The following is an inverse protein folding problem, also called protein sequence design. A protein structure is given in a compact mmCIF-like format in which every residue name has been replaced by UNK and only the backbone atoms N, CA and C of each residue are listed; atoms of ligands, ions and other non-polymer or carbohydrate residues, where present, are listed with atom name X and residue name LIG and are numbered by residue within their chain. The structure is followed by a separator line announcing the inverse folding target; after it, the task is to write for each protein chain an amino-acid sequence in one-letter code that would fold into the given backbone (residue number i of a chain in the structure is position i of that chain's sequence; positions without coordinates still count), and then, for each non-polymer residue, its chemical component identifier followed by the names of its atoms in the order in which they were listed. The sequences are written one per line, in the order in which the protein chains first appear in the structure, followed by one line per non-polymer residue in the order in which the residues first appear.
data_IF_300806459231
#
_entry.id   IF_300806459231
#
_cell.length_a   1.000
_cell.length_b   1.000
_cell.length_c   1.000
_cell.angle_alpha   90.00
_cell.angle_beta   90.00
_cell.angle_gamma   90.00
#
_symmetry.space_group_name_H-M   'P 1'
#
loop_
_entity.id
_entity.type
_entity.pdbx_description
1 polymer ?
#
# COMPACT_ATOMS: atom_id res chain seq x y z
N UNK A 1 -21.11 11.45 0.30
CA UNK A 1 -20.27 12.02 -1.05
C UNK A 1 -19.47 11.43 -1.53
N UNK A 2 -19.08 11.15 -2.62
CA UNK A 2 -18.15 10.13 -3.01
C UNK A 2 -16.80 10.95 -2.83
N UNK A 3 -15.87 9.86 -2.25
CA UNK A 3 -14.47 10.04 -2.18
C UNK A 3 -13.66 10.10 -3.26
N UNK A 4 -14.26 9.13 -4.29
CA UNK A 4 -13.19 8.80 -5.17
C UNK A 4 -13.02 9.82 -6.38
N UNK A 5 -12.00 10.66 -6.85
CA UNK A 5 -11.50 11.32 -7.65
C UNK A 5 -11.53 10.63 -9.42
N UNK A 6 -11.97 10.94 -10.49
CA UNK A 6 -11.73 10.55 -11.87
C UNK A 6 -10.39 11.26 -11.87
N UNK A 7 -9.56 9.91 -12.54
CA UNK A 7 -7.98 10.09 -12.60
C UNK A 7 -7.82 10.60 -14.25
N UNK A 8 -8.78 11.07 -14.88
CA UNK A 8 -8.51 11.58 -16.50
C UNK A 8 -9.11 13.02 -16.46
N UNK A 9 -9.82 13.56 -15.77
CA UNK A 9 -10.38 14.81 -15.90
C UNK A 9 -10.49 15.20 -13.66
N UNK A 10 -10.02 15.12 -12.78
CA UNK A 10 -9.99 14.82 -11.34
C UNK A 10 -11.49 15.53 -10.81
N UNK A 11 -12.50 15.11 -11.58
CA UNK A 11 -14.05 15.52 -11.06
C UNK A 11 -14.35 14.26 -10.15
N UNK A 12 -15.50 14.40 -9.30
CA UNK A 12 -16.03 13.05 -8.91
C UNK A 12 -16.14 12.24 -8.98
N UNK A 13 -16.15 11.27 -8.70
CA UNK A 13 -16.22 10.26 -9.09
C UNK A 13 -17.24 8.55 -8.41
N UNK A 14 -18.56 8.81 -8.74
CA UNK A 14 -19.46 7.96 -8.75
C UNK A 14 -19.22 7.02 -8.35
N UNK A 15 -18.87 5.95 -7.99
CA UNK A 15 -18.99 4.75 -7.91
C UNK A 15 -20.19 3.69 -7.20
N UNK A 16 -20.52 2.69 -8.18
CA UNK A 16 -22.20 2.04 -8.71
C UNK A 16 -21.71 0.43 -8.42
N UNK A 17 -22.23 -0.79 -8.74
CA UNK A 17 -22.20 -1.76 -7.83
C UNK A 17 -21.13 -2.29 -9.44
N UNK A 18 -21.90 -2.35 -10.77
CA UNK A 18 -20.68 -2.23 -12.08
C UNK A 18 -19.97 -1.50 -12.07
N UNK A 19 -20.03 -0.39 -11.99
CA UNK A 19 -19.22 0.90 -12.45
C UNK A 19 -18.66 1.87 -12.09
N UNK A 20 -17.84 2.61 -11.88
CA UNK A 20 -17.54 4.21 -11.24
C UNK A 20 -17.48 5.15 -12.70
N UNK A 21 -18.45 6.23 -12.20
CA UNK A 21 -18.79 7.41 -13.82
C UNK A 21 -18.74 8.82 -13.19
N UNK A 22 -18.03 9.49 -14.29
CA UNK A 22 -17.70 10.93 -13.17
C UNK A 22 -18.81 11.77 -14.06
N UNK A 23 -19.05 13.41 -13.80
CA UNK A 23 -19.78 13.62 -14.33
C UNK A 23 -19.56 14.31 -15.84
N UNK A 24 -18.34 14.29 -16.39
CA UNK A 24 -17.70 14.28 -17.62
C UNK A 24 -18.06 13.15 -18.64
N UNK A 25 -18.60 12.10 -18.38
CA UNK A 25 -18.81 10.85 -18.98
C UNK A 25 -17.68 9.62 -19.08
N UNK A 26 -16.58 10.14 -18.11
CA UNK A 26 -15.64 8.70 -18.05
C UNK A 26 -16.11 7.89 -17.21
N UNK A 27 -15.70 6.55 -17.42
CA UNK A 27 -16.43 5.45 -16.86
C UNK A 27 -15.19 3.91 -16.74
N UNK A 28 -15.23 3.58 -15.89
CA UNK A 28 -14.28 2.63 -15.42
C UNK A 28 -15.33 1.40 -14.50
N UNK A 29 -14.85 -0.04 -15.51
CA UNK A 29 -15.83 -0.89 -15.10
C UNK A 29 -15.23 -1.73 -13.83
N UNK A 30 -15.78 -2.18 -12.97
CA UNK A 30 -15.65 -2.83 -11.93
C UNK A 30 -15.61 -4.12 -12.17
N UNK A 31 -14.33 -4.60 -12.04
CA UNK A 31 -13.40 -5.96 -12.10
C UNK A 31 -14.65 -6.93 -11.37
N UNK A 32 -15.03 -8.42 -12.03
CA UNK A 32 -15.96 -9.60 -11.27
C UNK A 32 -15.04 -9.68 -9.59
N UNK A 33 -13.98 -9.51 -9.71
CA UNK A 33 -13.33 -9.91 -8.34
C UNK A 33 -13.38 -8.32 -7.15
N UNK A 34 -14.35 -7.18 -7.36
CA UNK A 34 -14.51 -6.48 -7.16
C UNK A 34 -13.61 -4.95 -7.26
N UNK A 35 -12.83 -5.05 -7.42
CA UNK A 35 -11.79 -3.68 -7.87
C UNK A 35 -12.03 -3.03 -9.18
N UNK A 36 -11.92 -1.70 -8.95
CA UNK A 36 -12.03 -0.98 -9.72
C UNK A 36 -10.31 -0.26 -10.31
N UNK A 37 -10.13 -0.49 -11.94
CA UNK A 37 -8.88 0.14 -12.45
C UNK A 37 -8.42 1.90 -12.55
N UNK A 38 -8.33 2.21 -12.13
CA UNK A 38 -8.44 4.05 -12.46
C UNK A 38 -6.62 4.15 -12.70
N UNK A 39 -6.04 3.47 -13.17
CA UNK A 39 -4.50 3.47 -13.95
C UNK A 39 -4.25 3.80 -14.90
N UNK A 40 -4.58 5.45 -15.57
CA UNK A 40 -4.77 5.55 -16.67
C UNK A 40 -3.71 4.82 -17.64
N UNK A 41 -4.00 4.50 -19.18
CA UNK A 41 -2.86 4.09 -19.85
C UNK A 41 -1.26 4.62 -20.32
N UNK A 42 -1.63 6.33 -19.90
CA UNK A 42 -0.62 7.13 -20.19
C UNK A 42 0.09 7.74 -19.00
N UNK A 43 -0.36 6.73 -17.56
CA UNK A 43 0.69 6.96 -16.67
C UNK A 43 1.34 5.63 -16.41
N UNK A 44 1.18 4.57 -16.87
CA UNK A 44 2.14 3.95 -17.32
C UNK A 44 3.51 3.53 -18.00
N UNK A 45 4.42 3.41 -17.14
CA UNK A 45 5.86 3.02 -17.31
C UNK A 45 6.05 1.98 -17.68
N UNK A 46 5.10 0.97 -18.16
CA UNK A 46 5.14 -0.29 -18.97
C UNK A 46 3.90 -1.22 -19.34
N UNK A 47 3.83 -2.19 -19.70
CA UNK A 47 2.66 -3.05 -19.80
C UNK A 47 2.13 -3.24 -18.95
N UNK A 48 3.07 -3.82 -17.83
CA UNK A 48 2.51 -4.38 -16.40
C UNK A 48 3.33 -3.78 -15.48
N UNK A 49 3.41 -2.79 -14.54
CA UNK A 49 3.87 -1.98 -14.20
C UNK A 49 3.74 -2.66 -12.73
N UNK A 50 4.64 -2.78 -11.29
CA UNK A 50 4.59 -3.11 -10.53
C UNK A 50 5.37 -4.80 -10.68
N UNK A 51 4.46 -5.36 -9.44
CA UNK A 51 5.29 -6.92 -9.35
C UNK A 51 4.43 -7.93 -9.98
N UNK A 52 5.07 -8.77 -10.63
CA UNK A 52 4.42 -9.66 -11.54
C UNK A 52 3.68 -10.76 -10.82
N UNK A 53 2.99 -11.59 -11.51
CA UNK A 53 1.93 -12.81 -10.54
C UNK A 53 3.07 -13.92 -9.47
N UNK A 54 4.01 -14.32 -10.22
CA UNK A 54 5.00 -15.18 -9.64
C UNK A 54 5.79 -14.22 -8.00
N UNK A 55 5.99 -13.05 -8.23
CA UNK A 55 6.36 -12.35 -7.58
C UNK A 55 5.26 -11.46 -6.29
N UNK A 56 3.95 -11.46 -6.76
CA UNK A 56 2.76 -11.48 -6.27
C UNK A 56 2.60 -12.81 -5.17
N UNK A 57 2.70 -14.41 -6.12
CA UNK A 57 2.59 -14.89 -5.10
C UNK A 57 3.07 -15.74 -4.35
N UNK A 58 5.03 -15.64 -4.62
CA UNK A 58 5.89 -15.64 -3.82
C UNK A 58 6.08 -14.77 -2.60
N UNK A 59 5.46 -13.38 -2.64
CA UNK A 59 4.56 -12.79 -1.68
C UNK A 59 4.24 -12.74 -0.71
N UNK A 60 2.95 -13.48 -1.33
CA UNK A 60 1.44 -14.22 -0.73
C UNK A 60 1.84 -15.49 0.41
N UNK A 61 3.01 -16.25 -0.19
CA UNK A 61 3.05 -17.52 0.26
C UNK A 61 4.25 -17.27 1.23
N UNK A 62 4.97 -16.70 1.91
CA UNK A 62 5.53 -15.81 2.62
C UNK A 62 4.61 -15.27 3.86
N UNK A 63 4.23 -14.44 2.92
CA UNK A 63 3.86 -13.32 4.39
C UNK A 63 2.34 -14.58 5.10
N UNK A 64 1.64 -15.36 4.66
CA UNK A 64 0.49 -16.03 4.86
C UNK A 64 1.25 -17.19 5.93
N UNK A 65 2.72 -17.97 5.60
CA UNK A 65 3.46 -18.23 6.58
C UNK A 65 3.80 -17.79 8.35
N UNK A 66 3.37 -16.19 8.00
CA UNK A 66 3.44 -15.62 8.84
C UNK A 66 5.18 -14.67 9.77
N UNK A 67 5.51 -15.35 8.88
CA UNK A 67 7.46 -14.96 9.69
C UNK A 67 7.14 -13.39 9.36
N UNK A 68 6.08 -12.38 9.13
CA UNK A 68 6.34 -11.03 9.02
C UNK A 68 4.76 -10.55 9.99
N UNK A 69 4.22 -11.57 10.54
CA UNK A 69 3.33 -10.86 11.71
C UNK A 69 3.84 -10.24 12.83
N UNK A 70 4.89 -10.12 13.74
CA UNK A 70 4.86 -9.62 14.49
C UNK A 70 4.93 -8.07 13.94
N UNK A 71 5.71 -7.63 12.63
CA UNK A 71 5.72 -6.74 12.44
C UNK A 71 4.08 -6.01 12.05
N UNK A 72 3.27 -6.67 11.52
CA UNK A 72 2.08 -6.45 11.07
C UNK A 72 1.34 -6.17 12.38
N UNK A 73 1.43 -6.51 13.72
CA UNK A 73 0.81 -6.45 14.79
C UNK A 73 1.32 -5.39 15.27
N UNK A 74 2.78 -5.39 15.49
CA UNK A 74 3.04 -3.76 15.74
C UNK A 74 2.20 -2.74 14.89
N UNK A 75 2.57 -2.58 13.75
CA UNK A 75 1.55 -1.54 13.06
C UNK A 75 0.09 -1.53 12.97
N UNK A 76 -0.37 -2.52 13.21
CA UNK A 76 -1.74 -2.28 13.62
C UNK A 76 -2.24 -1.62 15.12
N UNK A 77 -1.19 -2.44 16.16
CA UNK A 77 -1.69 -1.60 17.35
C UNK A 77 -1.20 -0.33 17.43
N UNK A 78 -0.32 0.37 16.21
CA UNK A 78 0.41 1.91 15.97
C UNK A 78 -1.30 2.32 15.73
N UNK A 79 -1.92 2.09 14.36
CA UNK A 79 -3.20 2.69 14.08
C UNK A 79 -4.28 2.40 15.10
N UNK A 80 -4.45 1.16 15.38
CA UNK A 80 -6.13 1.06 16.26
C UNK A 80 -6.26 2.30 17.42
N UNK A 81 -5.21 2.85 17.69
CA UNK A 81 -5.83 4.26 18.76
C UNK A 81 -5.98 4.99 18.32
N UNK A 82 -5.99 5.33 17.25
CA UNK A 82 -6.73 6.57 16.35
C UNK A 82 -8.08 6.55 15.44
N UNK A 83 -8.35 4.82 15.43
CA UNK A 83 -9.80 4.70 14.61
C UNK A 83 -9.94 5.55 14.09
N UNK A 84 -9.15 5.33 12.72
CA UNK A 84 -9.34 6.34 11.34
C UNK A 84 -10.70 6.12 10.62
N UNK A 85 -11.61 7.21 10.30
CA UNK A 85 -13.23 7.11 10.00
C UNK A 85 -12.58 6.44 8.45
N UNK A 86 -11.66 6.86 7.83
CA UNK A 86 -11.30 6.72 6.39
C UNK A 86 -9.40 6.48 6.03
N UNK A 87 -9.07 5.03 6.21
CA UNK A 87 -8.26 4.63 6.00
C UNK A 87 -7.73 4.62 4.46
N UNK A 88 -6.38 5.10 3.83
CA UNK A 88 -6.24 4.80 2.80
C UNK A 88 -4.81 3.68 2.95
N UNK A 89 -4.90 2.83 2.39
CA UNK A 89 -2.89 1.91 2.15
C UNK A 89 -3.08 2.10 0.95
N UNK A 90 -1.39 2.92 0.84
CA UNK A 90 -0.67 2.84 -0.38
C UNK A 90 0.31 2.21 -0.63
N UNK A 91 0.14 1.26 -1.76
CA UNK A 91 1.14 0.09 -2.29
C UNK A 91 0.76 -1.01 -1.55
N UNK A 92 -0.44 -1.47 -1.51
CA UNK A 92 -0.99 -2.69 -0.55
C UNK A 92 -0.64 -3.86 -1.06
N UNK A 93 -0.14 -4.21 -2.68
CA UNK A 93 0.04 -5.36 -2.64
C UNK A 93 -0.91 -6.22 -2.43
N UNK A 94 -0.97 -7.47 -2.15
CA UNK A 94 -2.11 -8.52 -2.31
C UNK A 94 -2.79 -8.42 -1.09
N UNK A 95 -3.00 -7.13 -0.27
CA UNK A 95 -3.80 -6.53 0.73
C UNK A 95 -3.48 -7.71 2.02
N UNK A 96 -2.21 -8.26 2.19
CA UNK A 96 -2.37 -8.61 3.73
C UNK A 96 -2.36 -8.06 4.84
N UNK A 97 -1.39 -6.95 4.78
CA UNK A 97 -1.50 -5.85 5.98
C UNK A 97 -2.66 -4.78 5.78
N UNK A 98 -3.51 -5.08 4.62
CA UNK A 98 -4.42 -3.90 4.73
C UNK A 98 -5.60 -4.60 5.47
N UNK A 99 -5.75 -5.75 5.04
CA UNK A 99 -6.85 -6.34 5.95
C UNK A 99 -6.77 -6.71 7.50
N UNK A 100 -5.30 -6.27 7.81
CA UNK A 100 -5.36 -6.72 9.39
C UNK A 100 -5.38 -4.72 9.59
N UNK A 101 -4.79 -4.20 9.31
CA UNK A 101 -5.26 -2.54 9.52
C UNK A 101 -6.91 -2.31 9.35
N UNK A 102 -7.15 -2.74 8.46
CA UNK A 102 -8.54 -1.99 8.37
C UNK A 102 -9.91 -2.52 9.76
N UNK A 103 -9.56 -3.26 10.15
CA UNK A 103 -9.99 -4.03 11.59
C UNK A 103 -10.26 -2.61 12.43
N UNK A 104 -9.33 -1.70 12.19
CA UNK A 104 -8.93 -0.24 13.39
C UNK A 104 -9.75 0.99 12.69
N UNK A 105 -10.10 0.60 11.46
CA UNK A 105 -10.84 2.06 10.83
C UNK A 105 -11.94 1.50 10.50
N UNK A 106 -12.97 2.72 10.29
CA UNK A 106 -14.21 2.42 9.46
C UNK A 106 -14.59 2.47 8.68
N UNK A 107 -13.54 2.54 7.62
CA UNK A 107 -13.49 2.76 6.14
C UNK A 107 -12.34 1.98 5.64
N UNK A 108 -11.78 1.05 4.93
CA UNK A 108 -10.71 1.20 4.21
C UNK A 108 -10.69 1.01 2.45
N UNK A 109 -9.73 2.44 2.00
CA UNK A 109 -9.43 2.07 0.42
C UNK A 109 -7.66 1.69 0.40
N UNK A 110 -7.87 0.61 -1.07
CA UNK A 110 -6.07 1.03 -0.71
C UNK A 110 -6.05 0.41 -2.38
N UNK A 111 -4.74 1.20 -2.61
CA UNK A 111 -4.42 0.71 -3.69
C UNK A 111 -3.00 0.46 -3.97
N UNK A 112 -2.62 -0.25 -5.52
CA UNK A 112 -1.51 -1.26 -5.56
C UNK A 112 -1.57 -0.82 -7.30
N UNK A 113 -0.14 -0.61 -8.16
CA UNK A 113 -0.15 -0.19 -8.77
C UNK A 113 0.14 -1.40 -9.85
N UNK A 114 0.39 -2.58 -9.32
CA UNK A 114 0.53 -4.06 -9.75
C UNK A 114 -1.40 -4.59 -10.04
N UNK A 115 -1.88 -4.30 -11.56
CA UNK A 115 -2.89 -5.31 -11.55
C UNK A 115 -2.82 -6.81 -11.16
N UNK A 116 -2.25 -7.58 -11.41
CA UNK A 116 -1.77 -9.12 -10.49
C UNK A 116 -2.23 -8.90 -8.50
N UNK A 117 -1.36 -8.10 -8.37
CA UNK A 117 -1.72 -8.12 -6.61
C UNK A 117 -2.56 -7.64 -6.24
N UNK A 118 -3.55 -6.22 -6.82
CA UNK A 118 -4.79 -5.87 -6.37
C UNK A 118 -5.79 -7.03 -6.68
N UNK A 119 -5.90 -7.65 -7.91
CA UNK A 119 -6.66 -9.05 -8.09
C UNK A 119 -6.64 -9.85 -6.57
N UNK A 120 -5.77 -9.98 -6.62
CA UNK A 120 -5.40 -10.91 -5.25
C UNK A 120 -6.02 -10.42 -3.81
N UNK A 121 -5.58 -8.93 -3.76
CA UNK A 121 -6.37 -8.69 -2.29
C UNK A 121 -8.13 -8.55 -2.66
N UNK A 122 -8.45 -7.89 -3.97
CA UNK A 122 -9.89 -8.25 -4.10
C UNK A 122 -10.75 -9.68 -3.47
N UNK A 123 -9.98 -10.11 -3.79
CA UNK A 123 -10.06 -11.80 -3.43
C UNK A 123 -10.18 -12.18 -1.89
N UNK A 124 -9.10 -11.52 -1.16
CA UNK A 124 -8.79 -11.69 0.05
C UNK A 124 -10.24 -10.99 1.25
N UNK A 125 -10.72 -9.74 0.87
CA UNK A 125 -11.42 -8.72 1.27
C UNK A 125 -12.29 -7.92 0.63
N UNK A 126 -13.77 -8.25 1.14
CA UNK A 126 -14.85 -7.44 -0.30
C UNK A 126 -15.12 -6.03 0.51
N UNK A 127 -14.77 -6.32 2.25
CA UNK A 127 -15.21 -4.90 2.82
C UNK A 127 -14.46 -3.99 2.38
N UNK A 128 -12.85 -3.76 1.50
CA UNK A 128 -12.21 -2.75 1.12
C UNK A 128 -12.65 -2.37 0.01
N UNK A 129 -12.38 -1.48 -0.38
CA UNK A 129 -12.32 -0.54 -1.48
C UNK A 129 -11.01 -0.35 -2.41
N UNK A 130 -10.57 -1.71 -3.21
CA UNK A 130 -9.39 -1.88 -3.85
C UNK A 130 -9.53 -1.41 -5.39
N UNK A 131 -8.48 -0.60 -5.62
CA UNK A 131 -7.75 0.17 -6.56
C UNK A 131 -6.64 -0.48 -7.56
N UNK A 132 -6.48 -0.31 -8.52
CA UNK A 132 -5.14 -0.08 -9.65
C UNK A 132 -5.19 1.28 -9.74
N UNK A 133 -3.87 1.86 -9.32
CA UNK A 133 -3.66 3.10 -9.05
C UNK A 133 -2.16 3.70 -9.16
N UNK A 134 -1.76 4.56 -9.11
CA UNK A 134 -0.37 4.96 -8.80
C UNK A 134 -0.49 6.27 -7.82
N UNK A 135 0.71 6.18 -6.89
CA UNK A 135 0.70 6.95 -5.86
C UNK A 135 1.50 8.49 -6.45
N UNK A 136 1.64 8.40 -7.57
CA UNK A 136 1.91 9.80 -8.19
C UNK A 136 0.62 10.48 -8.45
N UNK A 137 -0.38 10.24 -8.60
CA UNK A 137 -2.20 10.56 -8.87
C UNK A 137 -3.03 9.63 -8.09
N UNK A 138 -2.95 10.15 -6.69
CA UNK A 138 -4.33 9.70 -6.26
C UNK A 138 -5.61 9.51 -6.08
N UNK A 139 -6.42 8.66 -6.60
CA UNK A 139 -7.27 8.70 -6.88
C UNK A 139 -8.53 9.09 -6.38
N UNK A 140 -8.52 9.80 -5.39
CA UNK A 140 -9.06 10.04 -3.72
C UNK A 140 -9.45 11.74 -4.13
N UNK A 141 -10.63 12.15 -3.40
CA UNK A 141 -10.58 13.40 -3.23
C UNK A 141 -9.52 13.80 -2.24
N UNK A 142 -9.74 15.63 -2.71
CA UNK A 142 -8.56 16.24 -1.45
C UNK A 142 -9.18 16.27 -0.09
N UNK A 143 -8.37 16.46 1.06
CA UNK A 143 -8.43 16.08 2.43
C UNK A 143 -9.93 14.69 2.74
N UNK A 144 -9.72 13.29 2.00
CA UNK A 144 -10.44 12.54 2.00
C UNK A 144 -10.44 11.46 2.78
N UNK A 145 -9.19 11.62 3.46
CA UNK A 145 -8.81 10.31 4.71
C UNK A 145 -8.00 11.25 5.79
N UNK A 146 -8.56 9.77 6.92
CA UNK A 146 -8.05 10.52 7.97
C UNK A 146 -6.78 9.81 8.45
N UNK A 147 -5.91 8.91 7.70
CA UNK A 147 -4.96 8.03 7.95
C UNK A 147 -4.32 7.48 6.45
N UNK A 148 -2.93 7.26 6.56
CA UNK A 148 -2.32 6.54 5.05
C UNK A 148 -1.50 5.85 5.82
N UNK A 149 -1.36 4.62 5.44
CA UNK A 149 -0.25 3.76 5.54
C UNK A 149 0.54 3.67 4.00
N UNK A 150 1.60 3.40 4.13
CA UNK A 150 2.77 3.19 3.24
C UNK A 150 3.66 1.97 3.71
N UNK A 151 3.93 0.43 3.07
CA UNK A 151 4.51 -0.15 3.90
C UNK A 151 5.32 -0.69 2.80
N UNK A 152 6.65 -0.49 3.49
CA UNK A 152 7.83 -1.00 2.05
C UNK A 152 7.20 -0.86 0.32
N UNK A 153 6.33 0.33 0.34
CA UNK A 153 5.87 1.42 -0.82
C UNK A 153 6.60 2.26 -0.91
N UNK A 154 6.56 2.69 -2.40
CA UNK A 154 6.99 4.35 -2.95
C UNK A 154 5.89 5.47 -2.61
N UNK A 155 6.08 6.56 -1.85
CA UNK A 155 5.21 6.87 -1.77
C UNK A 155 5.18 8.87 -2.30
N UNK A 156 4.73 9.45 -2.78
CA UNK A 156 4.46 10.70 -3.40
C UNK A 156 3.89 11.44 -2.40
N UNK A 157 5.02 12.57 -1.44
CA UNK A 157 4.45 12.91 -0.73
C UNK A 157 3.01 14.33 -0.57
N UNK A 158 3.57 14.91 -1.99
CA UNK A 158 2.51 15.75 -2.41
C UNK A 158 0.93 14.93 -2.62
N UNK A 159 1.04 14.40 -3.34
CA UNK A 159 -0.21 13.53 -3.45
C UNK A 159 -0.90 12.95 -2.15
N UNK A 160 0.06 12.30 -1.09
CA UNK A 160 -0.27 11.96 0.33
C UNK A 160 -0.63 13.05 0.77
N UNK A 161 -0.16 14.34 0.93
CA UNK A 161 -0.50 15.68 1.54
C UNK A 161 -1.87 15.93 1.20
N UNK A 162 -2.46 15.85 -0.32
CA UNK A 162 -3.62 16.59 -0.86
C UNK A 162 -4.81 15.40 -0.36
N UNK A 163 -4.63 13.92 -0.47
CA UNK A 163 -5.60 13.28 0.24
C UNK A 163 -6.17 13.08 1.54
N UNK A 164 -4.80 13.90 2.64
CA UNK A 164 -4.97 14.04 3.93
C UNK A 164 -5.65 14.53 4.23
N UNK A 165 -6.45 14.73 5.43
CA UNK A 165 -7.29 15.45 6.13
C UNK A 165 -6.01 16.21 7.09
N UNK A 166 -6.23 17.60 7.59
CA UNK A 166 -5.36 18.31 8.55
C UNK A 166 -5.39 17.52 9.48
N UNK A 167 -4.27 17.52 10.43
CA UNK A 167 -4.32 16.67 11.94
C UNK A 167 -4.16 14.65 11.67
N UNK A 168 -4.55 14.82 9.88
CA UNK A 168 -4.72 13.21 9.76
C UNK A 168 -3.14 12.51 9.97
N UNK A 169 -2.91 10.97 10.07
CA UNK A 169 -1.45 10.41 10.68
C UNK A 169 -1.40 9.58 9.65
N UNK A 170 0.18 10.09 9.05
CA UNK A 170 0.64 9.26 7.75
C UNK A 170 1.53 8.31 8.91
N UNK A 171 1.65 7.08 8.46
CA UNK A 171 2.22 5.62 8.83
C UNK A 171 3.15 5.02 7.96
N UNK A 172 4.41 5.39 7.90
CA UNK A 172 5.04 4.89 6.57
C UNK A 172 6.21 4.10 7.62
N UNK A 173 6.49 2.89 6.91
CA UNK A 173 7.18 1.31 7.02
C UNK A 173 8.19 1.38 6.49
N UNK A 174 9.26 1.55 6.60
CA UNK A 174 10.56 1.35 5.80
C UNK A 174 11.39 0.66 6.28
N UNK A 175 12.35 -0.29 5.24
CA UNK A 175 13.45 -0.95 6.02
C UNK A 175 14.45 -0.32 6.72
N UNK A 176 14.72 -1.40 8.00
CA UNK A 176 16.05 -0.60 8.84
C UNK A 176 17.17 -0.69 7.97
N UNK A 177 17.74 -0.15 8.84
CA UNK A 177 19.65 0.23 8.27
C UNK A 177 19.91 -1.38 7.99
N UNK A 178 19.66 -2.31 8.91
CA UNK A 178 20.26 -4.38 8.78
C UNK A 178 18.76 -5.04 8.45
N UNK A 179 18.02 -4.72 7.71
CA UNK A 179 16.79 -5.17 7.20
C UNK A 179 17.88 -6.46 6.40
N UNK A 180 17.09 -7.96 6.33
CA UNK A 180 17.74 -8.83 6.11
C UNK A 180 19.11 -8.56 5.64
N UNK A 181 20.08 -8.34 6.81
CA UNK A 181 21.55 -8.52 6.85
C UNK A 181 22.27 -9.67 6.33
N UNK A 182 21.83 -10.45 7.19
CA UNK A 182 22.82 -11.98 6.72
C UNK A 182 22.20 -12.47 5.79
N UNK A 183 21.09 -12.64 5.23
CA UNK A 183 20.65 -12.78 4.00
C UNK A 183 21.37 -11.90 2.60
N UNK A 184 21.37 -10.68 2.59
CA UNK A 184 22.38 -9.72 2.04
C UNK A 184 23.73 -10.20 1.86
N UNK A 185 24.46 -10.22 2.64
CA UNK A 185 25.62 -10.85 2.97
C UNK A 185 26.07 -12.13 2.39
N UNK A 186 25.18 -13.28 2.25
CA UNK A 186 24.93 -14.20 2.03
C UNK A 186 24.91 -13.76 -0.26
N UNK A 187 24.44 -12.94 -0.89
CA UNK A 187 23.92 -12.98 -1.77
C UNK A 187 25.01 -11.83 -2.39
N UNK A 188 25.70 -11.00 -1.83
CA UNK A 188 26.68 -10.08 -2.22
C UNK A 188 27.73 -9.54 -1.95
N UNK A 189 28.45 -9.32 -2.89
CA UNK A 189 30.05 -9.16 -2.41
C UNK A 189 29.78 -7.83 -1.38
N UNK A 190 29.46 -7.11 -1.12
CA UNK A 190 28.85 -5.87 -0.89
C UNK A 190 27.80 -5.49 0.04
N UNK A 191 27.56 -5.32 1.52
CA UNK A 191 26.40 -4.88 1.66
C UNK A 191 26.39 -3.48 2.38
N UNK A 192 25.30 -2.83 1.62
CA UNK A 192 25.00 -1.18 2.43
C UNK A 192 24.04 -1.28 3.13
N UNK A 193 24.02 -0.30 4.05
CA UNK A 193 22.88 -0.18 4.86
C UNK A 193 21.69 0.56 4.14
N UNK A 194 20.70 0.43 4.94
CA UNK A 194 19.57 1.32 3.97
C UNK A 194 19.55 2.57 5.07
N UNK A 195 19.15 3.34 3.78
CA UNK A 195 19.27 5.13 4.27
C UNK A 195 17.73 5.08 5.20
N UNK A 196 17.45 4.79 6.14
CA UNK A 196 15.88 5.05 6.71
C UNK A 196 15.85 6.72 6.69
N UNK A 197 16.60 7.17 7.08
CA UNK A 197 16.70 8.84 7.58
C UNK A 197 16.05 9.39 5.85
N UNK A 198 16.10 9.10 4.55
CA UNK A 198 15.55 9.58 3.41
C UNK A 198 14.06 10.04 3.54
N UNK A 199 13.71 9.11 4.11
CA UNK A 199 11.99 9.51 4.20
C UNK A 199 11.58 10.05 5.32
N UNK A 200 12.31 11.04 6.40
CA UNK A 200 11.58 12.24 7.32
C UNK A 200 12.26 13.48 6.42
N UNK A 201 13.79 13.08 5.79
CA UNK A 201 14.07 14.69 4.75
C UNK A 201 12.68 15.56 3.70
N UNK A 202 12.68 13.72 3.22
CA UNK A 202 11.46 13.82 2.01
C UNK A 202 10.07 14.25 2.53
N UNK A 203 9.64 13.58 3.55
CA UNK A 203 8.73 14.74 3.92
C UNK A 203 8.05 15.44 5.11
N UNK A 204 9.60 16.01 5.80
CA UNK A 204 9.51 17.10 6.88
C UNK A 204 9.05 18.31 5.95
N UNK A 205 8.79 18.86 4.46
CA UNK A 205 8.29 19.96 3.77
C UNK A 205 6.69 20.28 4.31
N UNK A 206 6.55 18.52 4.82
CA UNK A 206 4.50 18.73 4.42
C UNK A 206 3.95 17.80 5.47
N UNK A 207 4.88 17.06 6.80
CA UNK A 207 4.32 16.42 7.56
C UNK A 207 5.43 16.74 8.96
N UNK A 208 4.76 17.05 10.02
CA UNK A 208 5.25 16.83 11.19
C UNK A 208 5.67 15.68 11.84
N UNK A 209 7.28 15.36 11.92
CA UNK A 209 7.66 13.99 13.08
C UNK A 209 7.00 14.16 14.27
N UNK A 210 5.89 13.00 14.41
CA UNK A 210 5.14 12.50 15.60
C UNK A 210 6.46 11.00 16.22
N UNK A 211 6.62 10.69 15.85
CA UNK A 211 7.02 9.59 16.45
C UNK A 211 7.84 7.90 16.12
N UNK A 212 9.06 7.27 16.00
CA UNK A 212 9.62 6.62 15.38
C UNK A 212 9.41 5.06 16.38
N UNK A 213 9.00 4.44 15.62
CA UNK A 213 9.21 2.88 16.38
C UNK A 213 10.03 1.63 15.77
N UNK A 214 11.15 0.73 15.93
CA UNK A 214 11.79 0.33 15.33
C UNK A 214 11.12 -1.18 16.09
N UNK A 215 11.12 -1.76 14.94
CA UNK A 215 10.74 -3.04 14.73
C UNK A 215 11.92 -4.39 14.63
N UNK A 216 12.38 -5.13 15.38
CA UNK A 216 13.27 -6.06 15.46
C UNK A 216 12.43 -7.61 15.96
N UNK A 217 12.73 -8.32 15.03
CA UNK A 217 12.62 -9.85 14.95
C UNK A 217 13.43 -10.94 14.29
N UNK A 218 13.57 -12.23 14.49
CA UNK A 218 14.39 -12.99 13.70
C UNK A 218 13.51 -13.64 12.86
N UNK A 219 13.19 -14.45 11.74
CA UNK A 219 13.28 -15.07 10.67
C UNK A 219 14.00 -16.83 10.89
N UNK A 220 13.25 -17.85 11.54
CA UNK A 220 14.03 -18.59 10.77
C UNK A 220 13.03 -19.23 9.60
N UNK A 221 14.24 -19.28 8.91
CA UNK A 221 13.09 -19.92 7.76
C UNK A 221 13.46 -21.63 7.63
N UNK A 222 12.38 -22.29 7.59
CA UNK A 222 12.53 -23.95 7.74
C UNK A 222 12.87 -24.45 6.53
N UNK A 223 12.71 -23.79 5.65
CA UNK A 223 13.08 -24.36 4.30
C UNK A 223 13.48 -23.87 3.07
N UNK A 224 14.13 -24.84 1.93
CA UNK A 224 14.41 -23.79 0.78
C UNK A 224 13.20 -22.82 -0.04
N UNK A 225 11.98 -23.40 0.24
CA UNK A 225 10.70 -22.93 -0.39
C UNK A 225 10.46 -21.78 -0.04
N UNK A 226 10.64 -21.63 1.50
CA UNK A 226 10.38 -20.68 2.10
C UNK A 226 11.86 -19.25 1.68
N UNK A 227 12.42 -19.78 2.01
CA UNK A 227 13.84 -18.71 1.41
C UNK A 227 13.38 -18.70 -0.42
N UNK A 228 13.13 -18.89 -0.75
CA UNK A 228 12.99 -18.76 -2.72
C UNK A 228 11.47 -17.43 -2.67
N UNK A 229 10.73 -18.13 -1.81
CA UNK A 229 9.78 -17.25 -1.63
C UNK A 229 10.38 -15.45 -1.07
N UNK A 230 11.28 -15.50 -0.10
CA UNK A 230 11.80 -14.57 0.39
C UNK A 230 12.80 -13.64 -0.49
N UNK A 231 13.11 -14.34 -1.33
CA UNK A 231 14.02 -13.75 -1.95
C UNK A 231 13.15 -13.40 -3.70
N UNK A 232 12.17 -13.75 -3.94
CA UNK A 232 11.32 -13.53 -5.19
C UNK A 232 10.16 -11.87 -4.91
N UNK A 233 10.01 -12.05 -3.28
CA UNK A 233 9.25 -11.12 -3.26
C UNK A 233 9.77 -9.72 -2.91
#
# INVERSE_FOLDING_TARGET
MTFLRCPICHAPLDAAEKSAQCGNGHSFDRAREGYLNLLPVQQKNSLNPGDDADMVQARRDFLEAGFYRPFRDTLAGLLAPRHPAHLLDSGCGEGWHSTTLAQSAGKTTAFDISKDAVKRAAKRDRGISWLVASSADIPLQDESVDAVTAIFSPLTPAETARVMRPDGLLLVAAPGERHLWELREALYPEVRAHQAEKWQEELAPLFDFHSESRVHFRIDLPDNASLNHLLKM
#
